data_IF_750497661462
#
_entry.id   IF_750497661462
#
_cell.length_a   1.000
_cell.length_b   1.000
_cell.length_c   1.000
_cell.angle_alpha   90.00
_cell.angle_beta   90.00
_cell.angle_gamma   90.00
#
_symmetry.space_group_name_H-M   'P 1'
#
loop_
_entity.id
_entity.type
_entity.pdbx_description
1 polymer ?
#
# COMPACT_ATOMS: atom_id res chain seq x y z
N UNK A 1 62.59 67.26 4.20
CA UNK A 1 62.36 67.20 5.28
C UNK A 1 61.37 66.37 5.82
N UNK A 2 62.20 65.88 6.86
CA UNK A 2 62.06 65.57 8.20
C UNK A 2 61.56 65.43 9.43
N UNK A 3 60.99 64.14 9.42
CA UNK A 3 59.89 63.51 10.40
C UNK A 3 59.97 64.25 12.14
N UNK A 4 59.19 64.24 12.47
CA UNK A 4 58.83 62.56 13.51
C UNK A 4 57.47 62.52 13.91
N UNK A 5 56.99 61.15 13.97
CA UNK A 5 56.19 60.79 15.11
C UNK A 5 56.27 60.82 16.35
N UNK A 6 55.25 60.68 17.18
CA UNK A 6 54.86 60.35 18.58
C UNK A 6 54.13 59.91 19.02
N UNK A 7 54.60 58.66 19.62
CA UNK A 7 53.43 57.86 20.35
C UNK A 7 53.10 58.08 21.95
N UNK A 8 52.03 57.67 22.11
CA UNK A 8 51.65 57.28 23.53
C UNK A 8 49.95 57.76 23.17
N UNK A 9 49.10 56.98 23.66
CA UNK A 9 49.56 56.12 24.68
C UNK A 9 47.95 55.09 24.57
N UNK A 10 48.18 53.69 24.52
CA UNK A 10 47.19 52.43 24.72
C UNK A 10 46.49 52.71 26.24
N UNK A 11 45.76 53.46 26.57
CA UNK A 11 45.46 53.58 27.77
C UNK A 11 44.09 54.50 28.43
N UNK A 12 43.00 54.45 27.48
CA UNK A 12 41.37 54.97 27.97
C UNK A 12 40.11 54.72 27.16
N UNK A 13 40.39 53.31 26.37
CA UNK A 13 39.23 52.53 25.64
C UNK A 13 38.80 50.99 26.77
N UNK A 14 39.30 51.19 28.02
CA UNK A 14 38.84 50.43 28.26
C UNK A 14 37.02 49.93 29.22
N UNK A 15 36.78 51.10 29.59
CA UNK A 15 35.52 50.96 29.81
C UNK A 15 34.25 50.63 29.45
N UNK A 16 33.87 51.32 28.26
CA UNK A 16 33.35 51.24 26.86
C UNK A 16 32.92 49.93 26.59
N UNK A 17 34.01 49.11 26.33
CA UNK A 17 33.98 47.69 26.13
C UNK A 17 33.05 46.83 26.64
N UNK A 18 33.11 47.25 28.11
CA UNK A 18 32.98 46.63 29.06
C UNK A 18 30.76 46.43 29.08
N UNK A 19 30.44 47.45 28.72
CA UNK A 19 29.20 48.18 28.62
C UNK A 19 28.32 46.75 27.46
N UNK A 20 28.96 46.94 26.35
CA UNK A 20 28.48 46.54 25.15
C UNK A 20 28.77 44.88 25.21
N UNK A 21 29.24 44.22 25.77
CA UNK A 21 28.99 42.87 26.43
C UNK A 21 28.26 42.18 27.06
N UNK A 22 27.42 43.21 27.67
CA UNK A 22 26.19 42.31 28.74
C UNK A 22 24.97 42.87 28.21
N UNK A 23 24.22 43.32 26.58
CA UNK A 23 23.08 43.11 26.47
C UNK A 23 22.67 42.63 24.93
N UNK A 24 23.67 41.81 24.08
CA UNK A 24 23.47 41.10 23.51
C UNK A 24 23.53 39.80 23.44
N UNK A 25 23.11 38.86 23.96
CA UNK A 25 22.90 37.13 24.41
C UNK A 25 22.61 36.50 22.79
N UNK A 26 23.68 36.83 21.92
CA UNK A 26 23.92 35.90 20.72
C UNK A 26 23.52 34.89 20.89
N UNK A 27 22.64 33.53 20.79
CA UNK A 27 22.79 32.03 21.08
C UNK A 27 23.85 31.62 20.03
N UNK A 28 24.95 31.62 20.79
CA UNK A 28 26.40 30.47 20.59
C UNK A 28 25.33 29.56 19.86
N UNK A 29 25.29 28.90 18.53
CA UNK A 29 25.55 27.45 17.80
C UNK A 29 26.58 26.88 18.44
N UNK A 30 26.64 26.34 19.45
CA UNK A 30 27.84 25.11 19.80
C UNK A 30 26.82 23.81 19.09
N UNK A 31 27.83 23.14 18.03
CA UNK A 31 27.99 21.97 17.21
C UNK A 31 28.57 21.34 18.48
N UNK A 32 27.54 20.47 19.30
CA UNK A 32 27.46 19.94 20.55
C UNK A 32 27.76 18.22 19.71
N UNK A 33 28.88 17.93 19.65
CA UNK A 33 29.62 16.62 19.10
C UNK A 33 28.94 15.42 20.03
N UNK A 34 27.58 15.00 19.43
CA UNK A 34 27.19 14.35 20.56
C UNK A 34 27.77 12.85 19.96
N UNK A 35 28.18 12.16 21.13
CA UNK A 35 28.26 10.87 20.75
C UNK A 35 27.26 9.99 21.93
N UNK A 36 26.07 9.58 21.14
CA UNK A 36 25.34 8.40 21.68
C UNK A 36 25.06 7.34 20.58
N UNK A 37 25.57 6.43 20.83
CA UNK A 37 25.59 5.28 19.75
C UNK A 37 23.62 5.16 19.17
N UNK A 38 23.78 4.63 18.00
CA UNK A 38 22.52 4.46 17.52
C UNK A 38 22.10 3.59 18.31
N UNK A 39 20.57 3.07 18.15
CA UNK A 39 19.57 1.95 18.93
C UNK A 39 20.12 0.68 18.26
N UNK A 40 20.91 -0.63 18.94
CA UNK A 40 21.05 -1.48 18.55
C UNK A 40 21.53 -1.48 17.37
N UNK A 41 22.33 -2.49 16.74
CA UNK A 41 23.02 -2.86 15.54
C UNK A 41 22.54 -3.79 14.93
N UNK A 42 21.32 -3.70 14.15
CA UNK A 42 20.52 -4.56 13.62
C UNK A 42 21.11 -4.85 12.14
N UNK A 43 22.00 -5.43 11.55
CA UNK A 43 22.40 -4.93 10.29
C UNK A 43 20.99 -5.49 9.22
N UNK A 44 19.95 -5.89 9.87
CA UNK A 44 18.59 -6.32 8.71
C UNK A 44 17.97 -5.03 9.06
N UNK A 45 17.98 -3.80 9.46
CA UNK A 45 16.98 -3.26 9.71
C UNK A 45 17.20 -2.00 8.94
N UNK A 46 16.08 -2.09 7.93
CA UNK A 46 15.48 -1.19 7.01
C UNK A 46 14.90 0.26 7.05
N UNK A 47 15.72 1.09 6.71
CA UNK A 47 14.90 2.58 6.74
C UNK A 47 14.31 2.66 5.44
N UNK A 48 13.56 3.39 4.96
CA UNK A 48 12.53 3.54 4.10
C UNK A 48 11.76 4.59 3.82
N UNK A 49 12.35 5.76 3.01
CA UNK A 49 12.24 6.89 3.29
C UNK A 49 11.77 7.56 1.69
N UNK A 50 10.61 8.14 1.92
CA UNK A 50 9.88 8.41 0.16
C UNK A 50 10.52 10.03 0.02
N UNK A 51 10.62 10.45 -0.84
CA UNK A 51 11.48 11.93 -1.49
C UNK A 51 10.42 12.39 -2.20
N UNK A 52 9.66 13.50 -2.11
CA UNK A 52 8.57 14.04 -2.68
C UNK A 52 8.61 15.44 -2.83
N UNK A 53 7.79 15.98 -3.50
CA UNK A 53 8.17 17.49 -3.78
C UNK A 53 7.76 17.63 -5.69
N UNK A 54 7.53 19.15 -5.60
CA UNK A 54 7.44 19.67 -7.23
C UNK A 54 9.15 18.96 -7.95
N UNK A 55 8.40 19.47 -9.09
CA UNK A 55 9.17 19.15 -10.43
C UNK A 55 10.18 19.78 -10.43
N UNK A 56 11.66 20.35 -10.48
CA UNK A 56 12.67 20.99 -9.98
C UNK A 56 13.08 20.77 -8.71
N UNK A 57 12.04 20.33 -8.11
CA UNK A 57 12.96 20.82 -6.10
C UNK A 57 13.49 20.07 -5.89
N UNK A 58 14.82 19.48 -6.42
CA UNK A 58 15.91 19.05 -6.64
C UNK A 58 15.94 17.34 -5.79
N UNK A 59 14.93 16.79 -6.02
CA UNK A 59 14.95 15.35 -5.49
C UNK A 59 15.57 14.11 -6.05
N UNK A 60 15.91 14.32 -7.34
CA UNK A 60 17.12 12.97 -8.17
C UNK A 60 18.71 13.93 -7.72
N UNK A 61 18.74 15.64 -7.13
CA UNK A 61 19.96 16.13 -6.96
C UNK A 61 20.43 15.05 -5.26
N UNK A 62 18.99 15.44 -4.55
CA UNK A 62 19.44 14.92 -3.25
C UNK A 62 19.39 13.32 -3.30
N UNK A 63 18.85 12.64 -3.73
CA UNK A 63 18.95 11.46 -3.73
C UNK A 63 20.47 11.33 -4.18
N UNK A 64 21.00 11.45 -5.06
CA UNK A 64 22.28 11.42 -5.68
C UNK A 64 23.13 11.56 -4.49
N UNK A 65 23.08 12.63 -4.24
CA UNK A 65 24.03 13.87 -3.29
C UNK A 65 24.37 12.53 -1.60
N UNK A 66 23.06 12.38 -1.50
CA UNK A 66 23.19 11.52 -0.34
C UNK A 66 23.21 10.08 -0.45
N UNK A 67 22.95 9.26 -1.00
CA UNK A 67 23.45 7.82 -1.17
C UNK A 67 24.76 8.19 -1.93
N UNK A 68 25.40 8.97 -2.46
CA UNK A 68 27.18 8.94 -3.27
C UNK A 68 27.26 7.75 -3.89
N UNK A 69 25.78 7.42 -4.46
CA UNK A 69 25.81 6.30 -5.96
C UNK A 69 25.98 7.02 -7.05
N UNK A 70 26.66 6.80 -7.96
CA UNK A 70 27.04 7.67 -8.88
C UNK A 70 25.81 6.58 -9.95
N UNK A 71 25.09 7.90 -10.79
CA UNK A 71 24.25 7.38 -11.33
C UNK A 71 24.16 5.84 -12.79
N UNK A 72 25.58 5.82 -13.04
CA UNK A 72 25.92 5.15 -13.56
C UNK A 72 26.11 3.71 -12.90
N UNK A 73 26.27 3.51 -11.54
CA UNK A 73 26.29 2.48 -10.73
C UNK A 73 24.87 1.91 -10.08
N UNK A 74 24.12 2.68 -10.60
CA UNK A 74 22.33 1.76 -10.41
C UNK A 74 22.18 1.20 -11.74
N UNK A 75 22.09 -0.12 -11.19
CA UNK A 75 21.44 -1.15 -12.44
C UNK A 75 20.15 -0.86 -12.95
N UNK A 76 19.82 0.30 -13.60
CA UNK A 76 18.87 0.89 -14.62
C UNK A 76 18.93 0.08 -15.61
N UNK A 77 18.17 -0.81 -16.36
CA UNK A 77 17.55 -0.49 -17.56
C UNK A 77 16.86 0.55 -17.84
N UNK A 78 17.31 1.16 -18.37
CA UNK A 78 17.15 2.45 -19.16
C UNK A 78 17.93 3.90 -18.97
N UNK A 79 17.38 4.97 -20.31
CA UNK A 79 18.44 5.53 -20.32
C UNK A 79 18.62 7.12 -19.58
N UNK A 80 19.53 7.83 -19.30
CA UNK A 80 19.59 8.66 -18.07
C UNK A 80 19.17 10.12 -18.74
N UNK A 81 17.96 10.00 -19.37
CA UNK A 81 17.54 11.45 -20.30
C UNK A 81 15.51 11.15 -20.21
N UNK A 82 15.05 10.51 -19.19
CA UNK A 82 13.76 10.36 -18.86
C UNK A 82 13.65 10.43 -17.31
N UNK A 83 13.52 11.76 -16.91
CA UNK A 83 13.22 11.85 -15.85
C UNK A 83 12.28 11.59 -14.81
N UNK A 84 12.10 10.31 -14.21
CA UNK A 84 11.29 9.58 -13.37
C UNK A 84 9.87 9.22 -13.95
N UNK A 85 9.94 8.25 -14.85
CA UNK A 85 8.22 7.84 -14.96
C UNK A 85 8.09 6.59 -14.24
N UNK A 86 9.23 6.13 -13.59
CA UNK A 86 8.34 4.88 -12.36
C UNK A 86 9.02 5.60 -11.22
N UNK A 87 8.41 4.70 -9.96
CA UNK A 87 9.12 4.98 -8.64
C UNK A 87 10.19 4.11 -8.51
N UNK A 88 11.14 4.78 -8.23
CA UNK A 88 12.75 4.25 -7.83
C UNK A 88 13.74 3.98 -6.60
N UNK A 89 13.64 2.84 -5.79
CA UNK A 89 14.49 2.69 -4.56
C UNK A 89 16.29 3.08 -5.44
N UNK A 90 16.45 3.87 -4.28
CA UNK A 90 17.78 3.61 -4.07
C UNK A 90 18.80 3.40 -2.86
N UNK A 91 19.50 2.41 -2.45
CA UNK A 91 19.62 2.02 -1.33
C UNK A 91 21.37 2.26 -0.66
N UNK A 92 21.30 2.28 0.79
CA UNK A 92 22.53 2.73 0.95
C UNK A 92 23.25 2.12 2.55
N UNK A 93 24.05 1.93 2.69
CA UNK A 93 24.41 1.59 3.97
C UNK A 93 24.89 3.32 5.03
N UNK A 94 23.92 3.38 6.25
CA UNK A 94 24.23 4.43 7.09
C UNK A 94 24.04 4.64 8.36
N UNK A 95 24.80 4.74 9.41
CA UNK A 95 24.57 4.81 10.60
C UNK A 95 24.58 3.15 11.32
N UNK A 96 24.85 2.15 10.78
CA UNK A 96 24.25 1.21 10.84
C UNK A 96 23.27 0.35 10.42
N UNK A 97 22.54 0.83 9.43
CA UNK A 97 21.20 0.65 8.57
C UNK A 97 21.13 0.84 6.99
N UNK A 98 20.50 0.21 6.48
CA UNK A 98 20.24 0.18 5.40
C UNK A 98 19.48 1.15 4.86
N UNK A 99 19.55 2.12 4.49
CA UNK A 99 18.67 3.73 4.10
C UNK A 99 18.04 2.77 2.51
N UNK A 100 17.13 3.26 1.98
CA UNK A 100 16.38 2.78 1.37
C UNK A 100 15.64 4.26 0.83
N UNK A 101 15.77 5.45 0.08
CA UNK A 101 15.80 6.81 -0.33
C UNK A 101 14.28 5.92 -1.68
N UNK A 102 13.05 6.36 -1.63
CA UNK A 102 12.33 5.88 -2.91
C UNK A 102 12.37 7.27 -3.65
N UNK A 103 12.72 7.23 -4.71
CA UNK A 103 12.07 8.65 -5.54
C UNK A 103 10.87 8.77 -6.25
N UNK A 104 10.02 9.45 -5.93
CA UNK A 104 8.21 9.09 -6.11
C UNK A 104 8.36 10.58 -7.13
N UNK A 105 7.80 10.20 -8.75
CA UNK A 105 7.40 11.52 -9.47
C UNK A 105 6.57 12.61 -8.14
N UNK A 106 7.41 13.76 -8.69
CA UNK A 106 6.52 15.12 -7.88
C UNK A 106 5.08 15.56 -8.54
N UNK A 107 4.16 15.73 -7.15
CA UNK A 107 2.88 16.05 -7.34
C UNK A 107 3.28 17.87 -8.35
N UNK A 108 2.29 17.98 -9.38
CA UNK A 108 2.30 19.16 -9.75
C UNK A 108 3.52 19.31 -10.76
N UNK A 109 3.48 18.13 -11.41
CA UNK A 109 4.52 17.43 -12.22
C UNK A 109 4.18 17.87 -13.98
N UNK A 110 4.34 18.82 -14.74
CA UNK A 110 3.44 18.69 -16.40
C UNK A 110 3.80 17.39 -16.71
N UNK A 111 4.65 16.23 -17.05
CA UNK A 111 4.84 15.12 -17.34
C UNK A 111 3.59 14.16 -16.77
N UNK A 112 3.30 14.15 -15.64
CA UNK A 112 2.20 13.11 -15.03
C UNK A 112 1.14 14.02 -13.97
N UNK A 113 0.35 13.35 -14.11
CA UNK A 113 -0.66 13.93 -12.96
C UNK A 113 -0.95 13.47 -11.82
N UNK A 114 -1.26 14.20 -10.65
CA UNK A 114 -1.85 14.07 -9.33
C UNK A 114 -2.44 12.50 -8.98
N UNK A 115 -3.11 12.47 -10.20
CA UNK A 115 -3.45 10.67 -10.45
C UNK A 115 -2.60 9.49 -10.37
N UNK A 116 -1.65 10.35 -11.42
CA UNK A 116 -0.57 8.86 -11.89
C UNK A 116 0.34 9.14 -10.87
N UNK A 117 0.42 9.69 -10.26
CA UNK A 117 1.21 10.16 -9.29
C UNK A 117 1.21 9.25 -7.95
N UNK A 118 -0.19 9.78 -7.58
CA UNK A 118 -1.14 8.41 -6.49
C UNK A 118 -0.95 7.15 -6.75
N UNK A 119 -1.14 6.78 -7.55
CA UNK A 119 -1.40 5.66 -7.82
C UNK A 119 -0.12 4.55 -8.26
N UNK A 120 1.03 5.44 -8.87
CA UNK A 120 2.27 4.96 -8.44
C UNK A 120 2.19 4.86 -7.41
N UNK A 121 2.43 5.59 -6.30
CA UNK A 121 2.88 5.73 -5.20
C UNK A 121 2.57 3.93 -4.13
N UNK A 122 0.87 4.45 -5.10
CA UNK A 122 0.11 3.24 -3.95
C UNK A 122 0.52 1.41 -4.46
N UNK A 123 0.55 1.26 -6.24
CA UNK A 123 1.28 -0.06 -6.56
C UNK A 123 2.43 -0.17 -6.32
N UNK A 124 3.41 0.94 -6.34
CA UNK A 124 4.83 0.73 -5.33
C UNK A 124 4.94 -0.37 -4.39
N UNK A 125 3.58 0.34 -3.58
CA UNK A 125 3.93 -0.17 -1.39
C UNK A 125 2.33 -1.37 -1.56
N UNK A 126 1.60 -1.22 -2.19
CA UNK A 126 1.05 -2.65 -2.25
C UNK A 126 1.92 -3.93 -2.60
N UNK A 127 2.94 -3.81 -3.30
CA UNK A 127 3.53 -4.93 -3.28
C UNK A 127 4.47 -5.41 -2.15
N UNK A 128 4.73 -4.23 -1.24
CA UNK A 128 5.52 -4.38 0.12
C UNK A 128 5.29 -4.06 1.51
N UNK A 129 3.46 -4.29 1.42
CA UNK A 129 2.76 -4.18 2.49
C UNK A 129 2.78 -5.66 3.39
N UNK A 130 2.47 -6.40 2.20
CA UNK A 130 2.43 -8.24 2.84
C UNK A 130 3.75 -8.83 3.38
N UNK A 131 4.66 -7.68 3.43
CA UNK A 131 6.10 -8.10 4.12
C UNK A 131 6.17 -7.08 5.45
N UNK A 132 5.40 -6.28 5.62
CA UNK A 132 5.68 -5.07 6.82
C UNK A 132 6.27 -4.21 6.67
N UNK A 133 7.31 -3.98 5.56
CA UNK A 133 7.97 -2.90 5.31
C UNK A 133 6.96 -1.60 5.33
N UNK A 134 7.13 -0.84 6.37
CA UNK A 134 6.48 0.56 6.62
C UNK A 134 7.32 1.26 6.09
N UNK A 135 6.88 3.15 6.26
CA UNK A 135 7.22 4.29 5.38
C UNK A 135 8.34 4.54 6.96
N UNK A 136 9.69 4.89 6.65
CA UNK A 136 10.23 5.30 8.14
C UNK A 136 9.58 6.65 8.03
N UNK A 137 10.13 7.33 7.06
CA UNK A 137 9.08 8.79 6.97
C UNK A 137 9.52 9.43 5.07
N UNK A 138 8.82 10.68 5.26
CA UNK A 138 8.70 11.39 3.70
C UNK A 138 10.13 12.81 3.94
N UNK A 139 10.46 12.59 2.91
CA UNK A 139 11.16 14.50 2.81
C UNK A 139 10.56 14.89 1.65
N UNK A 140 9.82 15.95 2.02
CA UNK A 140 8.85 16.83 1.14
C UNK A 140 9.50 18.11 0.49
N UNK A 141 10.75 18.16 -0.59
CA UNK A 141 11.52 18.86 -0.84
C UNK A 141 10.66 19.92 -1.53
N UNK A 142 11.10 21.43 -1.38
CA UNK A 142 10.19 22.63 -1.82
C UNK A 142 11.71 23.86 -2.21
N UNK A 143 12.33 24.37 -2.88
CA UNK A 143 12.47 25.21 -3.67
C UNK A 143 12.36 26.76 -2.82
N UNK A 144 13.53 27.37 -1.93
CA UNK A 144 13.42 28.41 -1.37
C UNK A 144 13.43 29.70 -2.76
N UNK A 145 13.51 29.61 -3.86
CA UNK A 145 13.50 30.46 -4.70
C UNK A 145 12.25 30.72 -5.47
N UNK A 146 11.02 29.76 -5.09
CA UNK A 146 10.15 30.07 -5.25
C UNK A 146 9.18 31.65 -5.22
N UNK A 147 8.93 32.10 -6.04
CA UNK A 147 8.32 33.34 -5.37
C UNK A 147 6.87 33.26 -4.87
N UNK A 148 6.02 32.43 -5.52
CA UNK A 148 4.57 32.76 -5.73
C UNK A 148 4.26 31.64 -4.52
N UNK A 149 3.89 33.04 -3.33
CA UNK A 149 3.06 32.43 -2.36
C UNK A 149 1.22 32.96 -3.04
N UNK A 150 1.60 33.55 -3.77
CA UNK A 150 0.32 33.70 -4.41
C UNK A 150 -0.39 33.28 -5.27
N UNK A 151 0.32 31.58 -5.74
CA UNK A 151 -0.64 30.58 -6.36
C UNK A 151 -0.34 29.12 -5.69
N UNK A 152 -1.47 28.65 -5.13
CA UNK A 152 -1.83 28.03 -4.19
C UNK A 152 -0.69 27.06 -4.51
N UNK A 153 0.20 27.10 -3.81
CA UNK A 153 0.77 25.40 -3.21
C UNK A 153 -0.13 24.49 -1.93
N UNK A 154 -1.30 24.86 -1.80
CA UNK A 154 -1.94 24.23 -1.15
C UNK A 154 -2.98 23.29 -1.55
N UNK A 155 -2.56 22.89 -3.10
CA UNK A 155 -3.38 21.72 -3.77
C UNK A 155 -2.51 20.96 -3.14
N UNK A 156 -1.09 20.84 -3.70
CA UNK A 156 -0.70 19.47 -3.71
C UNK A 156 -0.63 19.03 -1.38
N UNK A 157 -0.35 20.46 -0.68
CA UNK A 157 -0.38 20.45 0.10
C UNK A 157 -1.38 19.34 0.94
N UNK A 158 -2.84 19.88 0.91
CA UNK A 158 -3.74 19.32 0.68
C UNK A 158 -4.17 18.08 0.39
N UNK A 159 -4.08 17.39 -0.58
CA UNK A 159 -3.64 15.99 -0.99
C UNK A 159 -2.94 15.50 0.12
N UNK A 160 -1.56 15.53 -0.04
CA UNK A 160 -0.25 15.39 0.55
C UNK A 160 -0.53 14.84 2.04
N UNK A 161 -1.65 16.05 3.00
CA UNK A 161 -2.00 15.61 4.17
C UNK A 161 -2.80 14.45 4.38
N UNK A 162 -3.71 14.18 3.32
CA UNK A 162 -4.68 13.44 3.19
C UNK A 162 -4.22 11.42 3.04
N UNK A 163 -3.27 12.15 2.10
CA UNK A 163 -2.31 10.55 1.83
C UNK A 163 -1.29 10.38 2.49
N UNK A 164 -0.85 11.24 3.58
CA UNK A 164 -0.17 10.75 4.68
C UNK A 164 -0.74 10.15 6.23
N UNK A 165 -2.14 11.50 6.56
CA UNK A 165 -2.88 10.82 7.81
C UNK A 165 -2.05 11.56 8.99
N UNK A 166 -2.71 12.29 10.30
CA UNK A 166 -2.32 12.98 10.96
C UNK A 166 -1.43 12.22 11.67
N UNK A 167 -1.51 10.93 12.00
CA UNK A 167 -0.50 10.13 13.17
C UNK A 167 1.10 10.29 12.50
N UNK A 168 0.94 10.15 10.67
CA UNK A 168 2.66 10.00 10.16
C UNK A 168 3.50 11.37 10.10
N UNK A 169 1.95 12.47 10.46
CA UNK A 169 3.09 14.09 9.92
C UNK A 169 4.48 14.02 10.50
N UNK A 170 4.50 13.63 11.60
CA UNK A 170 5.70 13.42 12.86
C UNK A 170 7.05 12.89 12.21
N UNK A 171 6.68 11.85 11.27
CA UNK A 171 7.75 11.59 10.58
C UNK A 171 7.65 12.12 8.79
N UNK A 172 7.00 13.71 8.90
CA UNK A 172 7.47 13.97 7.71
C UNK A 172 8.57 15.10 7.97
N UNK A 173 9.50 15.38 7.40
CA UNK A 173 10.14 16.64 6.78
C UNK A 173 10.01 17.33 5.54
N UNK A 174 9.41 18.99 6.05
CA UNK A 174 8.99 19.61 5.03
C UNK A 174 10.44 20.32 5.01
N UNK A 175 11.45 20.07 3.24
CA UNK A 175 12.60 20.64 3.75
C UNK A 175 12.55 21.54 2.50
N UNK A 176 13.59 22.84 2.84
CA UNK A 176 13.93 23.36 1.95
C UNK A 176 14.86 23.54 0.87
N UNK A 177 15.03 23.96 -0.38
CA UNK A 177 16.29 23.32 -1.41
C UNK A 177 16.66 24.85 -2.18
N UNK A 178 18.03 24.72 -2.73
CA UNK A 178 18.18 26.22 -3.13
C UNK A 178 18.95 26.80 -2.29
N UNK A 179 19.13 27.33 -1.43
CA UNK A 179 19.64 27.79 -0.81
C UNK A 179 20.96 29.00 -0.96
N UNK A 180 21.78 27.69 -1.98
CA UNK A 180 22.82 28.74 -2.79
C UNK A 180 22.03 29.86 -3.73
N UNK A 181 21.12 30.30 -4.40
CA UNK A 181 20.53 30.60 -4.95
C UNK A 181 19.67 32.25 -4.60
N UNK A 182 19.54 32.28 -3.61
CA UNK A 182 18.70 33.31 -3.10
C UNK A 182 19.61 34.20 -2.10
N UNK A 183 19.22 35.19 -2.01
CA UNK A 183 19.72 36.38 -0.77
C UNK A 183 19.63 35.78 0.59
N UNK A 184 20.08 35.35 1.24
CA UNK A 184 20.40 35.23 3.08
C UNK A 184 18.58 35.55 3.29
N UNK A 185 18.24 37.04 3.31
CA UNK A 185 17.61 37.96 4.23
C UNK A 185 16.33 37.29 3.24
N UNK A 186 16.50 37.42 2.49
CA UNK A 186 14.96 36.68 1.13
C UNK A 186 14.68 35.34 1.49
N UNK A 187 15.24 34.86 2.02
CA UNK A 187 15.61 33.25 2.05
C UNK A 187 14.79 33.05 3.42
N UNK A 188 15.25 33.30 4.16
CA UNK A 188 14.61 33.23 5.57
C UNK A 188 13.61 34.32 5.59
N UNK A 189 13.01 35.31 5.43
CA UNK A 189 11.59 35.55 4.95
C UNK A 189 10.72 34.66 4.83
N UNK A 190 11.04 34.21 3.57
CA UNK A 190 10.45 32.93 2.57
C UNK A 190 10.26 31.88 3.36
N UNK A 191 11.13 31.60 3.84
CA UNK A 191 11.10 30.64 5.63
C UNK A 191 9.75 30.87 6.18
N UNK A 192 9.86 32.10 6.60
CA UNK A 192 8.71 32.45 7.74
C UNK A 192 7.44 32.48 6.80
N UNK A 193 7.58 32.94 6.05
CA UNK A 193 5.77 32.74 4.91
C UNK A 193 5.32 31.27 4.82
N UNK A 194 6.65 30.27 4.74
CA UNK A 194 6.22 29.19 4.69
C UNK A 194 5.06 28.46 5.92
N UNK A 195 5.78 29.09 7.21
CA UNK A 195 5.34 28.44 8.54
C UNK A 195 3.81 29.08 8.71
N UNK A 196 3.53 30.18 8.06
CA UNK A 196 1.85 30.43 7.88
C UNK A 196 1.07 29.08 8.01
N UNK A 197 -0.28 29.72 8.65
CA UNK A 197 -1.58 28.62 8.93
C UNK A 197 -1.74 28.45 6.80
N UNK A 198 -1.81 28.98 6.27
CA UNK A 198 -2.27 29.26 4.76
C UNK A 198 -1.03 27.93 4.19
N UNK A 199 0.08 28.03 4.56
CA UNK A 199 1.28 26.78 3.99
C UNK A 199 1.15 25.92 4.70
N UNK A 200 2.82 25.77 5.16
CA UNK A 200 2.69 24.81 6.30
C UNK A 200 2.16 24.91 7.68
N UNK A 201 2.08 25.75 8.22
CA UNK A 201 1.55 26.15 9.70
C UNK A 201 0.75 24.80 10.10
N UNK A 202 -0.03 24.26 9.20
CA UNK A 202 -1.50 23.51 9.24
C UNK A 202 -0.35 21.68 9.65
N UNK A 203 0.73 21.70 9.13
CA UNK A 203 1.48 20.43 9.30
C UNK A 203 2.58 20.47 9.87
N UNK A 204 3.18 21.47 10.36
CA UNK A 204 4.01 21.74 11.21
C UNK A 204 3.32 21.68 12.82
N UNK A 205 1.90 22.23 12.65
CA UNK A 205 1.43 22.10 14.46
C UNK A 205 0.40 20.65 14.15
N UNK A 206 0.66 20.12 13.75
CA UNK A 206 0.26 18.23 13.74
C UNK A 206 1.83 17.53 13.66
N UNK A 207 2.92 18.35 14.00
CA UNK A 207 3.90 17.72 13.67
C UNK A 207 5.13 17.18 13.08
N UNK A 208 4.93 17.77 11.64
CA UNK A 208 5.65 17.60 10.42
C UNK A 208 6.83 19.05 11.09
N UNK A 209 8.48 18.76 10.50
CA UNK A 209 9.40 19.50 10.82
C UNK A 209 10.06 20.24 9.65
N UNK A 210 10.31 21.45 9.81
CA UNK A 210 10.78 22.28 9.13
C UNK A 210 12.09 22.27 9.09
N UNK A 211 12.54 21.88 8.18
CA UNK A 211 14.21 21.64 7.58
C UNK A 211 14.62 22.11 6.16
N UNK A 212 16.21 22.26 6.31
CA UNK A 212 16.91 23.03 5.23
C UNK A 212 17.96 22.15 4.72
N UNK A 213 18.02 21.31 3.13
CA UNK A 213 18.82 20.98 2.32
C UNK A 213 19.97 21.96 1.88
N UNK A 214 20.81 21.82 2.27
CA UNK A 214 22.10 23.14 2.03
C UNK A 214 23.38 22.37 0.93
N UNK A 215 22.27 21.26 -0.10
CA UNK A 215 22.50 21.11 -1.00
C UNK A 215 24.44 20.36 -0.68
N UNK A 216 24.53 19.88 0.34
CA UNK A 216 25.63 18.69 0.89
C UNK A 216 25.32 17.62 1.14
N UNK A 217 25.89 16.50 1.42
CA UNK A 217 25.70 15.05 1.71
C UNK A 217 25.73 15.12 3.36
N UNK A 218 26.23 15.31 3.48
CA UNK A 218 26.02 16.29 5.37
C UNK A 218 25.13 16.54 6.00
N UNK A 219 24.78 17.65 4.62
CA UNK A 219 23.14 18.33 5.53
C UNK A 219 22.32 17.29 5.22
N UNK A 220 21.91 16.14 3.74
CA UNK A 220 20.65 15.44 3.16
C UNK A 220 20.87 14.07 4.80
N UNK A 221 22.22 13.71 5.33
CA UNK A 221 22.32 12.65 6.23
C UNK A 221 21.85 13.01 7.38
N UNK A 222 21.92 14.30 7.54
CA UNK A 222 21.42 14.56 9.37
C UNK A 222 19.92 14.97 9.08
N UNK A 223 19.10 15.23 7.88
CA UNK A 223 17.64 14.76 7.84
C UNK A 223 17.20 13.34 8.02
N UNK A 224 18.68 12.51 7.33
CA UNK A 224 17.58 10.68 7.24
C UNK A 224 18.06 10.66 8.48
N UNK A 225 19.19 11.19 9.50
CA UNK A 225 19.47 10.22 10.84
C UNK A 225 18.17 10.47 11.47
N UNK A 226 17.41 12.24 11.36
CA UNK A 226 16.31 12.58 11.99
C UNK A 226 15.06 11.64 11.83
N UNK A 227 14.94 11.32 10.70
CA UNK A 227 14.10 10.21 10.43
C UNK A 227 14.08 8.66 11.29
N UNK A 228 15.56 8.27 11.14
CA UNK A 228 15.93 6.75 11.33
C UNK A 228 15.66 6.74 13.12
N UNK A 229 15.45 7.90 13.68
CA UNK A 229 14.86 7.81 15.13
C UNK A 229 13.42 7.97 15.25
N UNK A 230 12.79 8.13 14.09
CA UNK A 230 11.22 7.79 14.22
C UNK A 230 10.82 6.53 13.90
N UNK A 231 9.53 5.92 14.78
CA UNK A 231 8.88 4.93 14.89
C UNK A 231 8.67 5.12 13.59
N UNK A 232 8.47 3.81 12.21
CA UNK A 232 8.00 4.02 11.20
C UNK A 232 6.05 3.88 11.31
N UNK A 233 5.34 4.37 10.89
CA UNK A 233 4.37 4.01 10.72
C UNK A 233 3.52 4.14 9.08
N UNK A 234 2.71 3.23 9.19
CA UNK A 234 1.82 3.39 7.85
C UNK A 234 1.23 4.66 8.09
N UNK A 235 0.93 4.55 6.44
CA UNK A 235 0.57 5.77 5.63
C UNK A 235 -1.23 5.76 5.60
N UNK A 236 -1.66 6.76 6.26
CA UNK A 236 -3.21 6.66 6.22
C UNK A 236 -4.03 5.85 4.48
N UNK A 237 -3.28 6.47 3.67
CA UNK A 237 -4.04 5.80 2.67
C UNK A 237 -3.76 4.37 2.32
N UNK A 238 -2.79 3.51 2.74
CA UNK A 238 -2.17 2.05 3.12
C UNK A 238 -3.39 1.53 3.82
N UNK A 239 -3.86 2.39 4.85
CA UNK A 239 -4.79 1.42 5.94
C UNK A 239 -6.36 1.42 4.82
N UNK A 240 -6.34 2.69 4.20
CA UNK A 240 -7.56 2.87 3.69
C UNK A 240 -7.68 1.83 2.56
N UNK A 241 -6.95 1.53 1.34
CA UNK A 241 -6.32 0.68 0.47
C UNK A 241 -7.17 -1.18 1.12
N UNK A 242 -5.83 -1.28 1.84
CA UNK A 242 -5.12 -2.49 2.37
C UNK A 242 -6.57 -2.93 3.43
N UNK A 243 -6.42 -2.50 4.84
CA UNK A 243 -7.29 -2.63 5.86
C UNK A 243 -8.94 -2.32 5.88
N UNK A 244 -9.20 -1.70 4.93
CA UNK A 244 -10.49 -1.47 4.74
C UNK A 244 -11.04 -1.47 2.93
N UNK A 245 -9.93 -2.13 2.43
CA UNK A 245 -10.21 -2.53 0.89
C UNK A 245 -10.58 -1.44 0.14
N UNK A 246 -10.74 -0.06 0.31
CA UNK A 246 -11.05 1.01 -0.19
C UNK A 246 -10.62 1.24 -1.91
N UNK A 247 -11.54 1.18 -2.79
CA UNK A 247 -10.55 1.49 -4.27
C UNK A 247 -9.96 2.97 -3.84
N UNK A 248 -8.99 3.55 -5.11
CA UNK A 248 -7.74 4.82 -4.65
C UNK A 248 -9.07 5.91 -4.81
N UNK A 249 -10.21 6.22 -5.50
CA UNK A 249 -10.63 6.67 -5.42
C UNK A 249 -11.67 7.29 -4.09
N UNK A 250 -12.17 5.87 -3.72
CA UNK A 250 -12.44 6.53 -2.41
C UNK A 250 -11.75 6.52 -1.04
N UNK A 251 -10.47 6.42 -1.10
CA UNK A 251 -9.76 7.01 -0.12
C UNK A 251 -9.91 8.60 -0.03
N UNK A 252 -9.44 8.82 1.18
CA UNK A 252 -9.15 10.51 1.37
C UNK A 252 -8.55 11.34 0.25
N UNK A 253 -7.61 11.04 0.04
CA UNK A 253 -6.78 11.70 -0.70
C UNK A 253 -7.13 11.40 -2.31
N UNK A 254 -7.64 10.37 -2.75
CA UNK A 254 -8.42 10.01 -4.08
C UNK A 254 -9.77 10.93 -4.07
N UNK A 255 -10.30 11.14 -3.28
CA UNK A 255 -11.77 11.72 -2.99
C UNK A 255 -10.95 12.88 -3.38
N UNK A 256 -10.67 13.86 -2.37
CA UNK A 256 -9.97 15.51 -2.46
C UNK A 256 -9.59 15.33 -3.83
N UNK A 257 -8.35 14.33 -4.40
CA UNK A 257 -8.19 14.75 -6.37
C UNK A 257 -9.64 14.79 -7.47
N UNK A 258 -10.56 13.79 -7.09
CA UNK A 258 -11.54 13.83 -7.68
C UNK A 258 -12.49 15.21 -7.56
N UNK A 259 -12.67 15.69 -6.61
CA UNK A 259 -13.15 17.12 -6.72
C UNK A 259 -12.35 18.25 -7.10
N UNK A 260 -10.95 17.96 -6.52
CA UNK A 260 -10.71 19.62 -7.19
C UNK A 260 -10.87 18.92 -8.87
N UNK A 261 -10.49 17.79 -9.32
CA UNK A 261 -10.87 17.78 -11.24
C UNK A 261 -11.85 17.82 -11.03
N UNK A 262 -13.28 17.70 -10.70
CA UNK A 262 -14.62 18.31 -10.81
C UNK A 262 -15.11 19.81 -10.89
N UNK A 263 -13.75 20.53 -9.61
CA UNK A 263 -13.55 21.80 -9.82
C UNK A 263 -13.01 22.33 -11.07
N UNK A 264 -11.99 22.01 -11.18
CA UNK A 264 -10.90 22.19 -12.62
C UNK A 264 -11.93 22.18 -13.94
N UNK A 265 -12.59 21.54 -14.14
CA UNK A 265 -13.47 20.83 -15.45
C UNK A 265 -14.76 21.70 -15.14
N UNK A 266 -15.59 22.23 -14.00
CA UNK A 266 -16.17 23.11 -14.35
C UNK A 266 -15.63 24.63 -14.39
N UNK A 267 -14.98 24.69 -14.09
CA UNK A 267 -13.82 26.24 -14.54
C UNK A 267 -13.53 26.36 -15.76
N UNK A 268 -12.77 25.30 -16.40
CA UNK A 268 -12.58 25.18 -17.68
C UNK A 268 -13.73 25.17 -18.46
N UNK A 269 -14.74 24.55 -18.45
CA UNK A 269 -15.62 24.81 -19.33
C UNK A 269 -16.40 26.00 -19.12
N UNK A 270 -16.52 26.63 -17.95
CA UNK A 270 -17.10 28.00 -17.71
C UNK A 270 -15.99 29.31 -18.69
N UNK A 271 -14.96 28.92 -18.95
CA UNK A 271 -14.07 29.92 -19.29
C UNK A 271 -14.27 29.84 -20.70
N UNK A 272 -14.02 28.12 -21.46
CA UNK A 272 -14.62 28.61 -22.63
C UNK A 272 -15.63 29.06 -23.30
N UNK A 273 -17.26 28.93 -22.91
CA UNK A 273 -17.61 29.62 -22.80
C UNK A 273 -17.60 31.40 -22.74
N UNK A 274 -17.17 31.71 -21.66
CA UNK A 274 -16.58 33.21 -22.37
C UNK A 274 -15.60 33.19 -23.36
N UNK A 275 -14.66 32.76 -23.59
CA UNK A 275 -13.69 33.13 -24.64
C UNK A 275 -14.46 32.70 -25.84
N UNK A 276 -15.32 32.09 -26.03
CA UNK A 276 -16.58 31.62 -27.41
C UNK A 276 -17.11 33.26 -27.40
N UNK A 277 -17.40 32.71 -26.72
CA UNK A 277 -18.61 34.48 -26.69
C UNK A 277 -17.88 35.79 -27.05
N UNK A 278 -16.81 35.75 -26.86
CA UNK A 278 -15.55 36.95 -26.86
C UNK A 278 -15.28 36.92 -28.21
N UNK A 279 -14.91 35.50 -28.36
CA UNK A 279 -14.26 35.51 -29.82
C UNK A 279 -15.49 35.53 -31.31
N UNK A 280 -17.01 35.65 -30.99
CA UNK A 280 -17.81 35.59 -31.84
C UNK A 280 -17.98 37.02 -31.31
N UNK A 281 -17.86 37.60 -30.61
CA UNK A 281 -17.67 39.62 -30.68
C UNK A 281 -16.37 39.95 -31.74
N UNK A 282 -15.20 39.32 -31.36
CA UNK A 282 -14.41 39.95 -32.08
C UNK A 282 -14.34 39.74 -33.62
N UNK A 283 -14.97 38.06 -33.75
CA UNK A 283 -15.31 38.32 -34.95
C UNK A 283 -16.80 39.30 -35.67
N UNK A 284 -17.62 39.35 -34.91
CA UNK A 284 -18.41 40.51 -35.61
C UNK A 284 -17.98 41.77 -35.86
N UNK A 285 -17.03 42.12 -34.56
CA UNK A 285 -15.72 43.42 -34.79
C UNK A 285 -15.00 43.73 -35.67
N UNK A 286 -14.94 42.56 -36.39
CA UNK A 286 -14.19 41.95 -37.65
C UNK A 286 -12.35 42.65 -36.72
N UNK A 287 -11.74 41.99 -35.68
CA UNK A 287 -10.75 42.70 -35.11
C UNK A 287 -10.28 41.02 -35.33
N UNK A 288 -9.43 40.92 -36.38
CA UNK A 288 -8.60 39.74 -36.49
C UNK A 288 -7.42 39.40 -35.87
N UNK A 289 -6.77 39.98 -35.16
CA UNK A 289 -5.56 40.12 -34.60
C UNK A 289 -6.13 39.14 -32.46
N UNK A 290 -7.75 40.36 -32.75
CA UNK A 290 -8.03 39.54 -31.27
C UNK A 290 -8.60 38.43 -31.41
N UNK A 291 -9.37 37.58 -32.61
CA UNK A 291 -10.10 36.63 -32.82
C UNK A 291 -8.77 35.46 -32.54
N UNK A 292 -7.46 35.46 -33.54
CA UNK A 292 -6.29 34.89 -33.21
C UNK A 292 -6.19 34.59 -31.75
N UNK A 293 -5.57 35.62 -30.86
CA UNK A 293 -5.70 35.54 -29.71
C UNK A 293 -6.39 34.41 -28.98
N UNK A 294 -7.62 34.85 -29.15
CA UNK A 294 -8.77 34.21 -28.14
C UNK A 294 -8.96 32.93 -28.84
N UNK A 295 -9.10 32.65 -30.27
CA UNK A 295 -8.82 31.43 -30.50
C UNK A 295 -7.45 30.49 -30.28
N UNK A 296 -6.09 31.04 -29.89
CA UNK A 296 -5.15 30.36 -29.05
C UNK A 296 -5.50 29.84 -27.68
N UNK A 297 -6.06 30.77 -27.07
CA UNK A 297 -6.82 30.97 -25.57
C UNK A 297 -7.45 29.81 -25.24
N UNK A 298 -9.05 29.68 -26.74
CA UNK A 298 -9.64 28.45 -26.41
C UNK A 298 -8.91 27.38 -26.54
N UNK A 299 -8.29 26.95 -27.49
CA UNK A 299 -7.24 25.43 -27.76
C UNK A 299 -6.59 25.32 -26.68
N UNK A 300 -5.75 26.39 -25.44
CA UNK A 300 -5.72 26.04 -24.29
C UNK A 300 -5.97 25.80 -23.52
N UNK A 301 -7.79 26.22 -23.48
CA UNK A 301 -8.49 25.94 -22.21
C UNK A 301 -9.23 24.53 -22.53
N UNK A 302 -9.64 24.24 -23.84
CA UNK A 302 -9.59 22.79 -24.64
C UNK A 302 -8.55 21.84 -23.73
N UNK A 303 -8.04 22.01 -24.21
CA UNK A 303 -6.78 21.09 -23.72
C UNK A 303 -6.33 20.66 -22.22
N UNK A 304 -6.54 21.52 -21.68
CA UNK A 304 -6.79 21.58 -19.86
C UNK A 304 -7.91 20.74 -19.98
N UNK A 305 -9.21 21.44 -20.11
CA UNK A 305 -10.38 20.60 -19.60
C UNK A 305 -10.35 19.37 -20.39
N UNK A 306 -9.70 18.51 -21.29
CA UNK A 306 -9.20 17.12 -21.99
C UNK A 306 -8.75 16.55 -21.11
N UNK A 307 -7.54 17.35 -20.41
CA UNK A 307 -6.57 16.32 -19.74
C UNK A 307 -7.23 16.49 -18.18
N UNK A 308 -7.47 17.53 -17.67
CA UNK A 308 -8.67 17.10 -16.43
C UNK A 308 -9.31 15.90 -16.78
N UNK A 309 -10.32 15.82 -17.81
CA UNK A 309 -11.63 14.74 -17.84
C UNK A 309 -10.58 13.46 -17.83
N UNK A 310 -9.57 13.12 -18.66
CA UNK A 310 -8.52 11.93 -18.59
C UNK A 310 -8.14 11.97 -17.37
N UNK A 311 -7.61 12.54 -16.76
CA UNK A 311 -7.33 12.32 -15.16
C UNK A 311 -8.10 11.96 -14.08
N UNK A 312 -9.36 12.24 -14.23
CA UNK A 312 -10.32 12.23 -13.79
C UNK A 312 -10.92 10.18 -14.25
N UNK A 313 -10.84 10.28 -15.67
CA UNK A 313 -11.30 8.66 -16.33
C UNK A 313 -10.50 7.82 -15.30
N UNK A 314 -9.37 8.17 -15.58
CA UNK A 314 -8.25 7.01 -15.19
C UNK A 314 -8.33 6.79 -13.68
N UNK A 315 -8.86 7.81 -12.83
CA UNK A 315 -8.84 7.68 -11.24
C UNK A 315 -10.11 6.34 -10.89
N UNK A 316 -11.03 6.87 -11.89
CA UNK A 316 -12.55 5.63 -12.17
C UNK A 316 -12.11 4.70 -12.67
N UNK A 317 -11.03 4.63 -13.66
CA UNK A 317 -10.73 2.96 -14.05
C UNK A 317 -10.32 2.32 -13.54
N UNK A 318 -8.81 2.75 -12.61
CA UNK A 318 -8.51 2.52 -11.53
C UNK A 318 -9.25 1.76 -10.10
N UNK A 319 -9.93 2.27 -9.88
CA UNK A 319 -11.82 1.49 -9.13
C UNK A 319 -12.33 0.72 -9.85
N UNK A 320 -12.74 0.69 -11.02
CA UNK A 320 -13.70 -0.09 -11.67
C UNK A 320 -12.72 -1.64 -11.87
N UNK A 321 -11.37 -1.69 -12.02
CA UNK A 321 -10.61 -2.81 -11.71
C UNK A 321 -10.39 -3.22 -11.06
N UNK A 322 -10.06 -2.81 -9.46
CA UNK A 322 -9.93 -3.05 -7.77
C UNK A 322 -11.36 -4.16 -8.05
N UNK A 323 -13.06 -3.19 -8.19
CA UNK A 323 -14.14 -4.06 -7.92
C UNK A 323 -14.02 -4.79 -9.13
N UNK A 324 -13.86 -5.31 -9.75
CA UNK A 324 -14.35 -6.02 -10.61
C UNK A 324 -13.31 -7.69 -10.17
N UNK A 325 -12.07 -7.16 -9.97
CA UNK A 325 -10.85 -8.52 -9.22
C UNK A 325 -11.71 -8.60 -8.11
N UNK A 326 -12.16 -7.96 -7.04
CA UNK A 326 -12.92 -8.37 -5.84
C UNK A 326 -14.19 -9.11 -6.53
N UNK A 327 -15.08 -8.42 -7.17
CA UNK A 327 -16.11 -9.47 -7.26
C UNK A 327 -15.60 -11.23 -7.87
N UNK A 328 -14.47 -11.05 -8.77
CA UNK A 328 -14.22 -11.98 -9.77
C UNK A 328 -13.53 -13.07 -7.90
N UNK A 329 -12.52 -12.25 -7.13
CA UNK A 329 -12.21 -13.32 -5.46
C UNK A 329 -13.25 -13.77 -4.87
N UNK A 330 -14.57 -13.01 -4.65
CA UNK A 330 -15.78 -13.52 -3.89
C UNK A 330 -16.46 -14.49 -4.66
N UNK A 331 -16.46 -14.69 -5.91
CA UNK A 331 -17.02 -15.41 -6.88
C UNK A 331 -16.30 -16.59 -6.97
N UNK A 332 -15.03 -16.53 -6.79
CA UNK A 332 -14.37 -17.61 -6.92
C UNK A 332 -14.13 -18.80 -5.34
N UNK A 333 -14.47 -17.47 -4.45
CA UNK A 333 -14.40 -18.20 -2.72
C UNK A 333 -15.84 -18.59 -2.63
N UNK A 334 -17.01 -18.41 -2.79
CA UNK A 334 -18.36 -18.77 -3.12
C UNK A 334 -17.97 -20.28 -3.82
N UNK A 335 -18.05 -20.07 -5.24
CA UNK A 335 -17.48 -21.43 -5.51
C UNK A 335 -16.58 -22.29 -4.69
N UNK A 336 -15.75 -22.02 -4.37
CA UNK A 336 -14.78 -23.20 -4.13
C UNK A 336 -15.40 -23.40 -2.56
N UNK A 337 -16.76 -22.17 -1.67
CA UNK A 337 -17.14 -22.84 -0.51
C UNK A 337 -18.26 -23.99 -0.65
N UNK A 338 -19.02 -23.44 -2.11
CA UNK A 338 -20.00 -24.39 -2.56
C UNK A 338 -19.37 -26.15 -3.11
N UNK A 339 -18.24 -26.10 -3.64
CA UNK A 339 -17.02 -27.55 -3.73
C UNK A 339 -17.34 -27.77 -2.70
N UNK A 340 -16.61 -27.60 -1.08
CA UNK A 340 -16.63 -27.59 0.02
C UNK A 340 -17.47 -28.42 0.38
N UNK A 341 -18.52 -27.68 0.52
CA UNK A 341 -19.46 -27.84 1.51
C UNK A 341 -20.27 -29.41 0.45
N UNK A 342 -20.22 -29.36 -1.08
CA UNK A 342 -20.48 -30.75 -1.89
C UNK A 342 -19.62 -31.81 -1.36
N UNK A 343 -18.70 -31.86 -0.94
CA UNK A 343 -17.17 -32.75 -0.56
C UNK A 343 -17.71 -33.21 0.79
N UNK A 344 -18.10 -32.20 1.73
CA UNK A 344 -18.58 -33.20 3.10
C UNK A 344 -19.37 -33.38 3.32
N UNK A 345 -20.27 -33.32 2.35
CA UNK A 345 -21.55 -34.19 1.98
C UNK A 345 -21.52 -35.30 1.29
N UNK A 346 -20.67 -35.10 0.82
CA UNK A 346 -20.26 -36.90 0.07
C UNK A 346 -20.03 -38.10 0.92
N UNK A 347 -21.08 -38.94 0.22
CA UNK A 347 -20.98 -40.49 1.00
C UNK A 347 -20.74 -41.33 0.40
N UNK A 348 -20.12 -42.84 0.88
CA UNK A 348 -19.86 -44.17 0.18
C UNK A 348 -20.80 -44.36 0.02
N UNK A 349 -21.51 -45.39 -1.14
CA UNK A 349 -22.28 -45.95 -1.07
C UNK A 349 -21.46 -47.60 -1.70
N UNK A 350 -21.84 -48.46 -0.80
CA UNK A 350 -21.53 -50.13 -1.16
C UNK A 350 -22.60 -51.29 -1.50
N UNK A 351 -22.37 -51.27 -2.45
CA UNK A 351 -23.62 -52.47 -2.96
C UNK A 351 -23.66 -53.84 -2.18
N UNK A 352 -24.89 -54.27 -1.40
CA UNK A 352 -24.75 -55.05 -0.51
C UNK A 352 -24.42 -56.55 -1.35
N UNK A 353 -24.80 -56.80 -2.95
CA UNK A 353 -24.26 -57.69 -3.31
C UNK A 353 -22.90 -57.69 -4.03
N UNK A 354 -21.92 -56.85 -4.10
CA UNK A 354 -20.72 -56.65 -4.21
C UNK A 354 -19.45 -57.17 -2.76
N UNK A 355 -20.30 -57.21 -2.01
CA UNK A 355 -20.04 -57.86 -0.80
C UNK A 355 -20.29 -59.57 -0.42
N UNK A 356 -19.04 -60.24 -1.37
CA UNK A 356 -19.27 -61.49 -1.47
C UNK A 356 -19.72 -62.10 -0.02
N UNK A 357 -20.74 -62.70 0.40
CA UNK A 357 -21.05 -63.31 1.64
C UNK A 357 -20.23 -64.76 1.40
N UNK A 358 -19.40 -64.83 0.64
CA UNK A 358 -18.55 -66.52 0.92
C UNK A 358 -17.17 -65.70 1.21
N UNK A 359 -16.87 -64.94 1.58
CA UNK A 359 -15.80 -64.38 2.04
C UNK A 359 -15.55 -63.94 3.58
N UNK A 360 -17.00 -63.50 4.23
CA UNK A 360 -17.09 -62.94 5.63
C UNK A 360 -16.75 -64.23 6.98
N UNK A 361 -17.44 -65.19 6.50
CA UNK A 361 -17.12 -66.77 7.57
C UNK A 361 -15.55 -66.46 7.78
N UNK A 362 -14.82 -66.14 7.00
CA UNK A 362 -13.21 -66.58 6.74
C UNK A 362 -12.39 -65.18 7.87
N UNK A 363 -13.20 -64.03 7.58
CA UNK A 363 -12.50 -62.53 7.28
C UNK A 363 -12.99 -61.73 8.73
N UNK A 364 -13.77 -62.23 9.27
CA UNK A 364 -14.58 -61.49 11.01
C UNK A 364 -12.95 -60.39 11.40
N UNK A 365 -12.03 -60.05 10.87
CA UNK A 365 -11.00 -59.50 11.31
C UNK A 365 -9.74 -59.05 10.16
N UNK A 366 -10.24 -59.11 9.39
CA UNK A 366 -9.13 -58.60 8.05
C UNK A 366 -9.88 -57.42 6.79
N UNK A 367 -9.34 -56.38 6.80
CA UNK A 367 -9.40 -55.49 5.67
C UNK A 367 -9.76 -56.24 4.47
N UNK A 368 -10.66 -55.95 3.68
CA UNK A 368 -11.09 -56.21 2.17
C UNK A 368 -11.56 -55.35 1.00
N UNK A 369 -10.99 -55.75 -0.09
CA UNK A 369 -11.65 -55.04 -1.06
C UNK A 369 -12.97 -55.16 -1.88
N UNK A 370 -13.73 -54.30 -2.26
CA UNK A 370 -15.04 -54.10 -2.84
C UNK A 370 -15.17 -52.49 -3.79
N UNK A 371 -16.35 -52.66 -4.00
CA UNK A 371 -17.07 -51.62 -5.13
C UNK A 371 -17.78 -50.56 -4.25
N UNK A 372 -17.30 -49.43 -4.67
CA UNK A 372 -17.42 -48.24 -3.73
C UNK A 372 -18.55 -47.34 -4.92
N UNK A 373 -19.08 -46.27 -4.41
CA UNK A 373 -19.37 -45.02 -5.51
C UNK A 373 -19.69 -44.19 -4.20
N UNK A 374 -19.03 -42.75 -4.71
CA UNK A 374 -18.87 -41.74 -4.37
C UNK A 374 -20.45 -40.76 -4.86
N UNK A 375 -21.12 -40.64 -3.55
CA UNK A 375 -22.58 -39.93 -3.67
C UNK A 375 -22.54 -38.27 -3.35
N UNK A 376 -22.91 -37.69 -3.43
CA UNK A 376 -23.12 -36.25 -3.22
C UNK A 376 -24.67 -36.12 -3.23
N UNK A 377 -25.60 -36.68 -3.68
CA UNK A 377 -26.93 -36.33 -3.28
C UNK A 377 -27.52 -37.90 -3.21
N UNK A 378 -27.78 -38.34 -2.03
CA UNK A 378 -28.56 -39.48 -1.89
C UNK A 378 -29.96 -39.43 -2.47
N UNK A 379 -30.73 -38.52 -2.78
CA UNK A 379 -32.09 -38.69 -3.35
C UNK A 379 -32.04 -38.46 -4.55
N UNK A 380 -30.48 -38.05 -5.72
CA UNK A 380 -30.91 -38.41 -7.06
C UNK A 380 -30.52 -39.82 -7.32
N UNK A 381 -30.95 -40.38 -7.98
CA UNK A 381 -31.01 -42.02 -8.14
C UNK A 381 -30.09 -42.18 -9.22
N UNK A 382 -29.71 -41.34 -9.98
CA UNK A 382 -28.86 -41.07 -11.47
C UNK A 382 -27.60 -40.95 -10.56
N UNK A 383 -26.87 -41.12 -9.02
CA UNK A 383 -25.78 -41.28 -8.73
C UNK A 383 -25.54 -43.00 -8.01
N UNK A 384 -26.19 -43.52 -8.19
CA UNK A 384 -26.16 -44.15 -7.60
C UNK A 384 -26.03 -45.46 -8.57
N UNK A 385 -26.24 -45.02 -9.95
CA UNK A 385 -26.03 -45.70 -11.30
C UNK A 385 -24.46 -45.22 -12.06
N UNK A 386 -23.81 -44.25 -11.19
CA UNK A 386 -22.39 -43.84 -11.18
C UNK A 386 -21.54 -44.86 -11.42
N UNK A 387 -20.36 -44.69 -12.07
CA UNK A 387 -19.09 -45.60 -12.10
C UNK A 387 -18.68 -45.90 -10.58
N UNK A 388 -18.60 -47.25 -10.29
CA UNK A 388 -18.00 -47.73 -8.90
C UNK A 388 -16.36 -47.79 -9.11
N UNK A 389 -15.72 -47.33 -7.87
CA UNK A 389 -14.28 -47.96 -7.75
C UNK A 389 -14.11 -48.80 -7.07
N UNK A 390 -12.52 -49.48 -7.12
CA UNK A 390 -11.90 -50.09 -5.84
C UNK A 390 -11.80 -49.33 -4.32
N UNK A 391 -12.42 -49.73 -3.35
CA UNK A 391 -12.69 -49.36 -1.86
C UNK A 391 -11.75 -50.34 -0.90
N UNK A 392 -11.13 -50.30 0.08
CA UNK A 392 -10.89 -51.18 1.34
C UNK A 392 -12.05 -50.91 2.37
N UNK A 393 -12.53 -51.70 2.92
CA UNK A 393 -13.40 -52.18 4.12
C UNK A 393 -12.30 -52.29 4.83
N UNK A 394 -12.18 -51.24 5.71
CA UNK A 394 -11.18 -51.69 7.25
C UNK A 394 -11.86 -51.67 8.39
N UNK A 395 -11.15 -52.53 9.20
CA UNK A 395 -11.82 -53.26 10.53
C UNK A 395 -10.79 -52.43 11.79
N UNK A 396 -11.60 -51.89 12.67
CA UNK A 396 -10.85 -51.72 13.97
C UNK A 396 -10.68 -52.86 14.59
N UNK A 397 -9.51 -53.51 14.80
CA UNK A 397 -9.70 -53.91 15.95
C UNK A 397 -8.78 -53.41 17.48
N UNK A 398 -9.63 -53.05 18.12
CA UNK A 398 -8.96 -52.58 19.87
C UNK A 398 -9.90 -52.08 20.40
N UNK A 399 -10.34 -53.10 21.82
CA UNK A 399 -10.66 -52.39 23.00
C UNK A 399 -10.17 -50.98 23.70
N UNK A 400 -11.21 -50.27 23.73
CA UNK A 400 -11.05 -49.14 24.70
C UNK A 400 -11.79 -47.90 25.19
N UNK A 401 -13.13 -47.94 23.81
CA UNK A 401 -14.13 -46.82 23.71
C UNK A 401 -15.45 -47.56 23.99
N UNK A 402 -15.71 -48.69 24.91
CA UNK A 402 -16.83 -49.05 24.77
C UNK A 402 -17.79 -48.71 25.86
N UNK A 403 -17.32 -47.95 26.55
CA UNK A 403 -18.15 -47.63 27.82
C UNK A 403 -18.89 -46.55 27.65
N UNK A 404 -19.26 -45.70 26.80
CA UNK A 404 -19.73 -44.72 26.46
C UNK A 404 -21.48 -45.07 25.73
N UNK A 405 -21.76 -46.02 24.93
CA UNK A 405 -22.75 -46.36 24.28
C UNK A 405 -23.66 -47.74 23.99
N UNK A 406 -22.86 -48.58 24.69
CA UNK A 406 -23.33 -49.66 25.53
C UNK A 406 -24.32 -50.57 25.87
N UNK A 407 -25.61 -49.58 25.65
CA UNK A 407 -26.69 -49.61 26.31
C UNK A 407 -28.03 -49.19 25.30
N UNK A 408 -27.84 -49.75 23.74
CA UNK A 408 -28.34 -49.82 22.55
C UNK A 408 -28.35 -50.19 21.48
N UNK A 409 -28.08 -51.91 21.44
CA UNK A 409 -27.79 -53.21 20.93
C UNK A 409 -28.76 -54.16 21.00
N UNK A 410 -30.07 -54.11 20.68
CA UNK A 410 -30.61 -55.19 20.19
C UNK A 410 -32.21 -54.90 19.17
N UNK A 411 -31.10 -54.85 18.22
CA UNK A 411 -31.66 -55.03 16.85
C UNK A 411 -30.91 -54.26 16.12
N UNK A 412 -30.03 -54.98 14.99
CA UNK A 412 -29.71 -54.07 13.29
C UNK A 412 -28.81 -55.03 13.01
N UNK A 413 -28.78 -56.27 12.69
CA UNK A 413 -28.25 -57.27 11.48
C UNK A 413 -29.06 -57.49 10.90
N UNK A 414 -29.27 -56.73 10.08
CA UNK A 414 -29.74 -56.79 8.54
C UNK A 414 -28.92 -56.33 7.55
N UNK A 415 -27.93 -57.15 6.81
CA UNK A 415 -26.67 -57.04 5.80
C UNK A 415 -25.10 -56.96 5.53
N UNK A 416 -24.77 -57.59 6.90
CA UNK A 416 -23.70 -57.98 6.87
C UNK A 416 -22.14 -56.83 6.72
N UNK A 417 -22.48 -56.12 7.10
CA UNK A 417 -21.29 -55.04 7.85
C UNK A 417 -21.34 -54.54 9.14
N UNK A 418 -20.44 -54.97 9.99
CA UNK A 418 -20.41 -54.14 11.21
C UNK A 418 -20.49 -52.85 11.66
N UNK A 419 -21.03 -52.77 12.90
CA UNK A 419 -20.71 -50.87 13.11
C UNK A 419 -19.17 -50.64 13.47
N UNK A 420 -18.01 -51.37 13.04
CA UNK A 420 -16.89 -51.16 13.49
C UNK A 420 -16.08 -51.56 12.20
N UNK A 421 -16.78 -51.38 11.36
CA UNK A 421 -16.11 -51.01 10.09
C UNK A 421 -16.20 -49.83 9.20
N UNK A 422 -14.96 -48.90 8.53
CA UNK A 422 -14.24 -48.00 7.66
C UNK A 422 -13.99 -47.98 6.53
N UNK A 423 -14.61 -46.90 5.97
CA UNK A 423 -13.50 -46.58 4.80
C UNK A 423 -12.19 -45.44 4.57
N UNK A 424 -11.04 -45.17 3.95
CA UNK A 424 -10.39 -44.30 4.13
C UNK A 424 -10.42 -44.20 2.26
N UNK A 425 -10.44 -42.99 2.53
CA UNK A 425 -10.67 -42.38 0.80
C UNK A 425 -10.60 -40.99 0.45
N UNK A 426 -9.35 -40.65 -0.01
CA UNK A 426 -9.13 -39.13 -0.06
C UNK A 426 -8.86 -38.05 0.92
N UNK A 427 -8.12 -39.41 1.77
CA UNK A 427 -7.51 -38.83 3.40
C UNK A 427 -8.67 -38.44 4.48
N UNK A 428 -9.76 -38.71 4.16
CA UNK A 428 -11.28 -38.59 4.94
C UNK A 428 -11.39 -40.21 5.14
N UNK A 429 -11.93 -40.16 6.81
CA UNK A 429 -12.77 -41.56 7.34
C UNK A 429 -13.86 -41.50 7.24
N UNK A 430 -14.96 -42.87 6.33
CA UNK A 430 -15.88 -42.65 6.13
C UNK A 430 -16.37 -44.07 7.19
N UNK A 431 -17.26 -43.50 7.98
CA UNK A 431 -18.19 -44.41 8.99
C UNK A 431 -19.72 -44.85 8.75
N UNK A 432 -20.07 -46.41 8.41
CA UNK A 432 -21.24 -46.48 8.39
C UNK A 432 -22.20 -46.14 8.83
N UNK A 433 -23.16 -44.96 8.25
CA UNK A 433 -24.45 -44.69 8.43
C UNK A 433 -24.98 -45.29 9.48
N UNK A 434 -26.15 -44.66 10.47
CA UNK A 434 -26.78 -45.60 11.33
C UNK A 434 -27.96 -45.26 10.75
N UNK A 435 -28.82 -46.41 10.68
CA UNK A 435 -29.93 -46.89 9.71
C UNK A 435 -29.68 -47.95 8.75
N UNK A 436 -30.98 -48.76 8.20
CA UNK A 436 -30.85 -49.98 8.05
C UNK A 436 -30.43 -49.44 5.73
N UNK A 437 -30.03 -50.49 5.13
CA UNK A 437 -29.71 -50.62 3.74
C UNK A 437 -30.59 -49.38 2.90
N UNK A 438 -29.97 -48.37 1.92
CA UNK A 438 -31.08 -47.99 1.09
C UNK A 438 -31.03 -48.43 -0.18
N UNK A 439 -32.57 -49.01 -0.60
CA UNK A 439 -32.44 -49.30 -1.91
C UNK A 439 -33.41 -48.35 -2.98
N UNK A 440 -32.59 -48.88 -4.19
CA UNK A 440 -32.16 -48.00 -5.34
C UNK A 440 -32.61 -49.22 -6.55
N UNK A 441 -33.36 -48.82 -7.28
CA UNK A 441 -34.11 -50.19 -7.85
C UNK A 441 -34.10 -51.40 -7.35
N UNK A 442 -33.18 -52.16 -7.75
CA UNK A 442 -33.05 -54.03 -7.01
C UNK A 442 -31.86 -54.06 -6.74
N UNK A 443 -31.51 -53.03 -6.51
CA UNK A 443 -29.99 -52.89 -5.47
C UNK A 443 -29.91 -52.52 -4.01
N UNK A 444 -29.34 -52.72 -3.15
CA UNK A 444 -29.20 -52.88 -2.00
C UNK A 444 -27.78 -51.62 -1.67
N UNK A 445 -27.99 -50.55 -0.88
CA UNK A 445 -26.76 -49.68 -0.52
C UNK A 445 -26.40 -49.61 0.74
N UNK A 446 -25.12 -49.87 1.22
CA UNK A 446 -24.96 -49.67 2.81
C UNK A 446 -24.16 -48.06 2.60
N UNK A 447 -24.65 -47.19 3.57
CA UNK A 447 -24.20 -45.43 3.29
C UNK A 447 -23.04 -45.60 4.03
N UNK A 448 -21.60 -44.91 3.76
CA UNK A 448 -20.42 -44.79 4.69
C UNK A 448 -20.51 -43.37 4.52
N UNK A 449 -20.81 -42.12 5.93
CA UNK A 449 -20.58 -40.96 5.84
C UNK A 449 -19.19 -40.55 6.13
N UNK A 450 -18.86 -39.27 5.55
CA UNK A 450 -17.28 -38.91 6.00
C UNK A 450 -17.86 -38.10 7.39
N UNK A 451 -16.87 -38.60 8.41
CA UNK A 451 -16.22 -37.88 9.87
C UNK A 451 -15.52 -37.29 9.67
N UNK A 452 -15.95 -35.93 10.40
CA UNK A 452 -15.00 -34.56 10.96
C UNK A 452 -14.57 -34.64 12.18
N UNK A 453 -13.55 -35.33 12.14
CA UNK A 453 -12.38 -35.47 13.50
C UNK A 453 -13.04 -33.99 14.47
N UNK A 454 -13.78 -33.83 14.74
CA UNK A 454 -14.50 -32.49 15.51
C UNK A 454 -13.92 -32.68 16.66
N UNK A 455 -12.59 -32.32 17.19
CA UNK A 455 -12.02 -32.46 18.79
C UNK A 455 -10.77 -32.40 18.81
N UNK A 456 -9.38 -31.84 18.05
CA UNK A 456 -8.44 -31.47 18.07
C UNK A 456 -7.93 -30.62 17.83
N UNK A 457 -8.34 -29.57 17.89
CA UNK A 457 -6.69 -27.97 17.75
C UNK A 457 -5.83 -28.76 18.41
N UNK A 458 -4.59 -28.76 17.92
CA UNK A 458 -3.26 -28.50 18.82
C UNK A 458 -3.16 -27.28 19.64
#
# INVERSE_FOLDING_TARGET
MGKPISIYSYQTWKPLLHLLRLTLSLPRVRFRRYRHPPPADDPEREIIIAVMGPSGAGKSYFIKEVSGIEVSDVKVGGNPHSYTSKVQPYSFQYAGAKITLVDTPGFGNTTKSDTEVLADICAWRLLSYKEKRLLSGIIYLHRITDVHLDSPPQKNLGMFERFCGPSVLQNVLLTTTQWSNIDHMLGWQREEDLRRQDFWGGLISKGASLERFMNTRESGLELIYKLMKKEPKPLHIQDQIVEKGMALVETDAGRFINDELISLQKKYAKDLGTLERERQNAVTEKDDEMEKILAQAQAKAQERLEKAAADRGLLADLSEAKMKKREEAEAAERMRAEERDKEDKAVIAVALNDISFGAQITSLFKPYTTKGRLIYDMNDPGEFEKASFDITINYQSNVSFINVWAKTLAGFTDGGVDTNDYIVHNEALYWPKSGGPVTRGTQKFRIFTRVHLSGCEP
#
